data_IF_196913788165
#
_entry.id   IF_196913788165
#
_cell.length_a   1.000
_cell.length_b   1.000
_cell.length_c   1.000
_cell.angle_alpha   90.00
_cell.angle_beta   90.00
_cell.angle_gamma   90.00
#
_symmetry.space_group_name_H-M   'P 1'
#
loop_
_entity.id
_entity.type
_entity.pdbx_description
1 polymer ?
#
# COMPACT_ATOMS: atom_id res chain seq x y z
N UNK A 1 -21.91 -12.80 5.68
CA UNK A 1 -22.69 -13.70 5.93
C UNK A 1 -22.54 -15.18 7.24
N UNK A 2 -21.25 -15.16 7.45
CA UNK A 2 -20.70 -16.19 8.21
C UNK A 2 -20.75 -15.55 9.97
N UNK A 3 -20.38 -14.37 9.85
CA UNK A 3 -20.35 -13.50 11.27
C UNK A 3 -21.40 -12.75 11.79
N UNK A 4 -22.48 -12.78 10.49
CA UNK A 4 -23.94 -12.65 11.38
C UNK A 4 -25.31 -13.76 11.72
N UNK A 5 -24.61 -14.51 11.37
CA UNK A 5 -25.24 -15.59 11.72
C UNK A 5 -25.51 -15.88 13.14
N UNK A 6 -24.45 -15.25 14.15
CA UNK A 6 -24.01 -16.45 15.23
C UNK A 6 -25.17 -15.04 16.27
N UNK A 7 -24.38 -14.27 16.16
CA UNK A 7 -25.11 -12.62 16.45
C UNK A 7 -27.06 -12.90 16.52
N UNK A 8 -27.03 -13.22 15.12
CA UNK A 8 -28.87 -12.68 14.73
C UNK A 8 -29.58 -14.12 15.89
N UNK A 9 -28.99 -15.17 15.48
CA UNK A 9 -29.10 -16.71 16.53
C UNK A 9 -29.41 -16.18 17.98
N UNK A 10 -28.43 -16.09 18.25
CA UNK A 10 -28.16 -15.80 19.46
C UNK A 10 -29.27 -14.48 20.08
N UNK A 11 -29.21 -13.07 19.04
CA UNK A 11 -30.54 -12.66 18.99
C UNK A 11 -32.02 -13.13 19.03
N UNK A 12 -32.14 -13.82 18.21
CA UNK A 12 -33.76 -14.55 17.96
C UNK A 12 -34.40 -15.61 19.14
N UNK A 13 -32.90 -16.48 19.76
CA UNK A 13 -33.57 -17.37 20.30
C UNK A 13 -33.56 -17.21 21.96
N UNK A 14 -31.96 -16.34 22.13
CA UNK A 14 -32.11 -16.23 23.72
C UNK A 14 -33.55 -15.59 24.09
N UNK A 15 -34.26 -15.62 24.68
CA UNK A 15 -35.36 -15.46 25.79
C UNK A 15 -35.38 -15.99 26.93
N UNK A 16 -34.76 -15.19 27.68
CA UNK A 16 -34.42 -15.82 29.01
C UNK A 16 -35.46 -15.67 29.85
N UNK A 17 -36.33 -15.27 29.89
CA UNK A 17 -37.63 -15.32 30.56
C UNK A 17 -39.15 -15.65 29.63
N UNK A 18 -39.60 -16.53 30.05
CA UNK A 18 -41.40 -16.88 29.33
C UNK A 18 -42.07 -15.30 29.95
N UNK A 19 -43.11 -15.41 28.55
CA UNK A 19 -43.87 -14.11 28.31
C UNK A 19 -44.81 -13.61 29.20
N UNK A 20 -45.20 -15.07 30.10
CA UNK A 20 -45.80 -14.61 31.19
C UNK A 20 -45.28 -14.28 32.63
N UNK A 21 -44.14 -14.34 32.55
CA UNK A 21 -43.49 -14.29 34.02
C UNK A 21 -42.97 -12.44 33.69
N UNK A 22 -42.54 -12.02 32.81
CA UNK A 22 -42.23 -10.97 32.14
C UNK A 22 -43.76 -10.11 32.06
N UNK A 23 -44.94 -10.28 31.96
CA UNK A 23 -46.16 -9.42 32.42
C UNK A 23 -46.52 -9.12 33.91
N UNK A 24 -46.25 -10.14 34.60
CA UNK A 24 -46.11 -10.35 36.36
C UNK A 24 -45.18 -9.31 36.44
N UNK A 25 -43.57 -9.51 36.20
CA UNK A 25 -42.59 -8.77 36.79
C UNK A 25 -42.37 -7.79 36.21
N UNK A 26 -42.90 -6.28 35.95
CA UNK A 26 -42.52 -5.69 35.30
C UNK A 26 -41.16 -4.69 35.26
N UNK A 27 -40.59 -4.88 37.21
CA UNK A 27 -39.33 -3.99 36.75
C UNK A 27 -38.35 -4.71 36.71
N UNK A 28 -38.28 -6.13 35.71
CA UNK A 28 -37.01 -7.06 35.51
C UNK A 28 -37.18 -7.08 33.90
N UNK A 29 -37.86 -5.82 33.39
CA UNK A 29 -38.06 -5.00 32.05
C UNK A 29 -36.51 -4.20 32.43
N UNK A 30 -36.44 -3.16 33.68
CA UNK A 30 -35.51 -1.85 33.31
C UNK A 30 -34.01 -2.99 33.52
N UNK A 31 -33.66 -3.42 33.81
CA UNK A 31 -32.07 -4.30 33.89
C UNK A 31 -31.87 -4.77 32.07
N UNK A 32 -32.83 -5.04 31.79
CA UNK A 32 -32.90 -5.73 30.13
C UNK A 32 -32.66 -4.30 29.32
N UNK A 33 -33.43 -3.31 29.48
CA UNK A 33 -33.23 -1.85 28.69
C UNK A 33 -31.77 -1.59 29.10
N UNK A 34 -31.61 -1.00 30.42
CA UNK A 34 -30.20 -0.61 30.76
C UNK A 34 -28.80 -1.60 30.19
N UNK A 35 -29.12 -2.82 29.72
CA UNK A 35 -27.84 -4.04 28.97
C UNK A 35 -27.98 -3.86 27.90
N UNK A 36 -29.25 -3.44 27.11
CA UNK A 36 -29.38 -3.45 25.41
C UNK A 36 -28.64 -1.93 25.06
N UNK A 37 -28.97 -1.02 26.22
CA UNK A 37 -28.18 0.62 26.36
C UNK A 37 -26.65 0.46 26.09
N UNK A 38 -26.48 -0.52 27.30
CA UNK A 38 -25.01 -0.80 27.49
C UNK A 38 -23.99 -1.39 25.97
N UNK A 39 -24.92 -2.29 25.73
CA UNK A 39 -24.06 -2.76 24.33
C UNK A 39 -23.78 -1.91 23.23
N UNK A 40 -24.81 -1.09 22.84
CA UNK A 40 -25.23 -0.28 21.97
C UNK A 40 -23.68 1.14 22.29
N UNK A 41 -23.57 0.76 23.17
CA UNK A 41 -22.89 2.46 23.75
C UNK A 41 -21.49 1.64 23.42
N UNK A 42 -20.89 0.51 24.17
CA UNK A 42 -19.86 -0.42 23.76
C UNK A 42 -19.16 -0.45 22.61
N UNK A 43 -21.15 -0.81 21.93
CA UNK A 43 -20.43 -1.24 19.86
C UNK A 43 -20.15 0.43 19.96
N UNK A 44 -20.51 1.44 20.40
CA UNK A 44 -20.03 2.64 19.07
C UNK A 44 -18.71 3.48 19.84
N UNK A 45 -18.48 3.01 21.16
CA UNK A 45 -17.03 3.45 21.87
C UNK A 45 -16.03 2.89 21.01
N UNK A 46 -15.79 1.55 20.92
CA UNK A 46 -15.37 0.65 20.23
C UNK A 46 -14.97 0.68 18.90
N UNK A 47 -15.78 1.03 18.39
CA UNK A 47 -16.04 1.24 16.37
C UNK A 47 -14.88 2.53 16.55
N UNK A 48 -15.68 3.65 17.48
CA UNK A 48 -15.05 4.97 17.33
C UNK A 48 -13.24 4.45 17.67
N UNK A 49 -13.39 4.39 18.49
CA UNK A 49 -11.99 4.15 19.11
C UNK A 49 -10.77 3.44 18.27
N UNK A 50 -11.43 2.33 17.55
CA UNK A 50 -10.92 1.50 16.33
C UNK A 50 -10.27 2.47 14.88
N UNK A 51 -11.42 3.11 14.91
CA UNK A 51 -11.40 4.15 13.82
C UNK A 51 -10.10 5.42 14.05
N UNK A 52 -10.30 6.13 15.19
CA UNK A 52 -9.26 6.84 15.92
C UNK A 52 -7.88 6.63 15.95
N UNK A 53 -7.56 5.12 16.13
CA UNK A 53 -6.38 4.69 15.79
C UNK A 53 -5.67 4.51 14.86
N UNK A 54 -6.61 4.03 13.52
CA UNK A 54 -6.53 3.70 12.35
C UNK A 54 -5.69 5.05 11.50
N UNK A 55 -7.09 6.23 12.00
CA UNK A 55 -6.21 7.45 11.32
C UNK A 55 -5.05 8.22 12.15
N UNK A 56 -4.90 7.76 13.58
CA UNK A 56 -3.21 8.21 14.06
C UNK A 56 -2.26 7.46 13.26
N UNK A 57 -2.40 6.26 12.97
CA UNK A 57 -1.67 5.75 12.48
C UNK A 57 -1.39 6.19 10.33
N UNK A 58 -2.58 6.41 10.23
CA UNK A 58 -2.34 7.16 8.59
C UNK A 58 -1.87 8.27 8.59
N UNK A 59 -2.05 9.02 9.43
CA UNK A 59 -1.35 10.59 9.91
C UNK A 59 0.25 10.16 9.93
N UNK A 60 0.68 9.30 10.92
CA UNK A 60 2.13 9.51 10.69
C UNK A 60 2.97 8.90 9.55
N UNK A 61 2.09 7.95 9.23
CA UNK A 61 2.46 7.20 8.29
C UNK A 61 3.05 8.04 6.52
N UNK A 62 1.87 8.98 6.72
CA UNK A 62 1.82 10.28 5.49
C UNK A 62 2.52 11.23 5.68
N UNK A 63 2.83 11.99 7.17
CA UNK A 63 3.92 12.41 7.98
C UNK A 63 5.40 12.04 7.85
N UNK A 64 5.57 10.74 7.77
CA UNK A 64 7.10 10.11 7.58
C UNK A 64 7.13 9.85 6.23
N UNK A 65 6.60 9.88 5.80
CA UNK A 65 6.35 9.50 3.83
C UNK A 65 6.94 10.74 3.34
N UNK A 66 6.92 11.99 3.73
CA UNK A 66 6.31 13.19 3.12
C UNK A 66 7.64 13.99 3.56
N UNK A 67 8.30 13.42 4.77
CA UNK A 67 9.59 13.78 5.76
C UNK A 67 11.03 12.88 4.60
N UNK A 68 10.40 11.50 4.34
CA UNK A 68 11.45 11.35 3.27
C UNK A 68 11.73 11.55 1.93
N UNK A 69 10.64 12.00 1.46
CA UNK A 69 10.85 12.70 -0.06
C UNK A 69 11.45 14.06 0.00
N UNK A 70 12.18 14.48 1.19
CA UNK A 70 12.46 15.84 1.20
C UNK A 70 14.26 15.65 1.08
N UNK A 71 14.34 16.51 0.08
CA UNK A 71 15.94 16.04 -0.18
C UNK A 71 17.32 16.98 0.57
N UNK A 72 16.62 17.72 1.41
CA UNK A 72 17.41 18.74 2.21
C UNK A 72 17.46 18.09 3.82
N UNK A 73 18.11 17.93 4.51
CA UNK A 73 17.94 17.11 5.87
C UNK A 73 18.83 18.88 6.26
N UNK A 74 17.69 19.27 6.98
CA UNK A 74 17.86 20.73 7.60
C UNK A 74 17.24 20.33 9.31
N UNK A 75 17.96 20.83 10.03
CA UNK A 75 17.38 20.99 11.34
C UNK A 75 15.91 21.34 11.60
N UNK A 76 15.25 22.70 10.58
CA UNK A 76 13.74 22.88 10.41
C UNK A 76 13.00 21.40 10.08
N UNK A 77 13.72 20.58 8.87
CA UNK A 77 12.90 19.19 8.50
C UNK A 77 12.61 18.08 9.71
N UNK A 78 13.68 18.42 11.07
CA UNK A 78 13.64 17.99 11.23
C UNK A 78 12.53 18.12 12.86
N UNK A 79 12.44 19.43 13.11
CA UNK A 79 11.70 20.15 13.81
C UNK A 79 10.02 19.98 13.34
N UNK A 80 9.79 20.10 11.49
CA UNK A 80 8.50 20.65 11.00
C UNK A 80 8.09 18.92 11.35
N UNK A 81 8.63 17.63 11.21
CA UNK A 81 8.24 16.04 11.82
C UNK A 81 7.89 15.98 12.72
N UNK A 82 8.65 16.40 13.76
CA UNK A 82 8.36 16.57 15.55
C UNK A 82 7.20 17.49 15.35
N UNK A 83 7.07 18.33 15.09
CA UNK A 83 5.84 19.57 14.97
C UNK A 83 4.99 18.91 14.70
N UNK A 84 4.66 18.15 13.65
CA UNK A 84 3.65 17.70 12.74
C UNK A 84 3.04 16.18 13.85
N UNK A 85 3.69 15.74 14.27
CA UNK A 85 4.06 14.58 15.27
C UNK A 85 3.23 15.28 16.39
N UNK A 86 3.28 15.61 17.26
CA UNK A 86 2.75 16.66 18.47
C UNK A 86 1.74 17.99 18.37
N UNK A 87 1.45 18.58 16.45
CA UNK A 87 0.34 18.74 16.65
C UNK A 87 -0.99 18.17 16.34
N UNK A 88 -0.52 16.80 15.73
CA UNK A 88 -1.34 15.86 15.78
C UNK A 88 -2.26 15.12 17.11
N UNK A 89 -1.41 14.52 18.09
CA UNK A 89 -1.66 14.30 19.74
C UNK A 89 -2.25 15.54 20.21
N UNK A 90 -1.87 16.76 19.81
CA UNK A 90 -2.53 18.10 20.95
C UNK A 90 -4.24 18.11 20.14
N UNK A 91 -3.71 17.98 19.05
CA UNK A 91 -5.40 17.92 18.03
C UNK A 91 -6.72 17.01 18.47
N UNK A 92 -6.05 15.90 18.62
CA UNK A 92 -6.64 14.39 19.56
C UNK A 92 -7.60 14.66 21.05
N UNK A 93 -6.06 15.43 21.75
CA UNK A 93 -6.52 16.00 23.43
C UNK A 93 -7.52 16.32 23.28
N UNK A 94 -7.20 18.16 22.28
CA UNK A 94 -8.36 18.87 22.11
C UNK A 94 -9.36 18.88 21.67
N UNK A 95 -9.41 17.92 20.57
CA UNK A 95 -10.49 17.17 19.73
C UNK A 95 -11.79 16.84 21.05
N UNK A 96 -11.17 16.21 22.14
CA UNK A 96 -11.72 15.25 22.70
C UNK A 96 -12.55 16.06 23.67
N UNK A 97 -11.49 16.87 24.48
CA UNK A 97 -11.94 17.98 25.36
C UNK A 97 -13.28 19.25 25.09
N UNK A 98 -13.10 19.63 23.68
CA UNK A 98 -13.69 20.74 22.86
C UNK A 98 -15.18 20.21 22.19
N UNK A 99 -15.34 18.78 21.94
CA UNK A 99 -16.68 18.15 21.90
C UNK A 99 -17.62 17.74 22.89
N UNK A 100 -17.78 17.94 24.29
CA UNK A 100 -18.30 17.93 25.12
C UNK A 100 -19.42 18.54 25.53
N UNK A 101 -19.22 20.07 24.55
CA UNK A 101 -19.63 21.46 24.62
C UNK A 101 -20.62 21.49 23.44
N UNK A 102 -20.94 20.29 22.96
CA UNK A 102 -21.81 20.11 21.77
C UNK A 102 -23.03 18.71 22.51
N UNK A 103 -24.06 19.28 22.64
CA UNK A 103 -24.95 17.97 23.04
C UNK A 103 -25.50 17.05 22.20
N UNK A 104 -24.54 16.77 21.26
CA UNK A 104 -24.65 15.91 20.13
C UNK A 104 -23.60 14.59 20.25
N UNK A 105 -22.79 13.92 21.29
CA UNK A 105 -21.66 12.96 21.52
C UNK A 105 -21.01 13.17 22.87
N UNK A 106 -22.56 12.85 23.71
CA UNK A 106 -21.97 12.32 25.17
C UNK A 106 -20.71 10.97 24.72
N UNK A 107 -20.94 10.12 24.17
CA UNK A 107 -20.42 9.17 23.82
C UNK A 107 -18.54 8.83 23.71
N UNK A 108 -18.05 10.26 23.55
CA UNK A 108 -16.55 10.78 23.04
C UNK A 108 -15.58 11.00 24.40
N UNK A 109 -16.22 11.42 25.68
CA UNK A 109 -15.62 11.57 26.63
C UNK A 109 -14.46 10.14 27.33
N UNK A 110 -13.61 10.46 27.18
CA UNK A 110 -12.75 9.11 27.85
C UNK A 110 -12.44 8.09 26.34
N UNK A 111 -12.30 8.53 25.14
CA UNK A 111 -11.60 7.95 23.84
C UNK A 111 -10.23 8.00 23.93
N UNK A 112 -9.50 9.42 24.36
CA UNK A 112 -7.87 9.28 24.34
C UNK A 112 -7.92 9.07 25.27
N UNK A 113 -8.64 9.01 26.87
CA UNK A 113 -7.69 8.20 27.83
C UNK A 113 -7.11 6.40 27.37
N UNK A 114 -8.43 5.96 26.26
CA UNK A 114 -8.29 4.79 26.21
C UNK A 114 -7.14 3.90 25.02
N UNK A 115 -7.48 4.78 24.54
CA UNK A 115 -5.57 5.00 23.57
C UNK A 115 -4.66 5.56 23.70
N UNK A 116 -4.16 6.29 24.68
CA UNK A 116 -3.16 6.40 25.09
C UNK A 116 -2.66 5.95 25.97
N UNK A 117 -3.56 4.88 27.03
CA UNK A 117 -3.44 3.98 27.96
C UNK A 117 -3.00 2.48 27.53
N UNK A 118 -2.87 2.12 26.31
CA UNK A 118 -2.84 1.01 25.85
C UNK A 118 -1.28 1.23 25.16
N UNK A 119 -0.54 0.45 25.61
CA UNK A 119 0.67 -0.03 25.02
C UNK A 119 1.13 -0.53 24.02
N UNK A 120 -0.10 -1.31 22.95
CA UNK A 120 0.19 -1.94 21.56
C UNK A 120 -0.09 -0.98 20.91
N UNK A 121 -1.40 0.52 21.65
CA UNK A 121 -0.87 1.33 20.11
C UNK A 121 0.10 2.54 20.25
N UNK A 122 0.98 2.36 21.59
CA UNK A 122 2.63 3.07 21.31
C UNK A 122 3.00 2.00 20.59
N UNK A 123 3.20 0.75 20.25
CA UNK A 123 3.84 -0.17 19.92
C UNK A 123 3.39 0.23 18.11
N UNK A 124 2.00 -0.05 18.06
CA UNK A 124 1.45 -0.23 16.42
C UNK A 124 2.10 1.01 15.97
N UNK A 125 1.98 2.22 16.56
CA UNK A 125 2.40 3.24 15.54
C UNK A 125 3.78 3.59 15.39
N UNK A 126 4.54 3.03 15.80
CA UNK A 126 5.96 2.66 15.36
C UNK A 126 6.47 1.75 14.41
N UNK A 127 6.02 0.48 14.33
CA UNK A 127 5.91 -0.64 13.94
C UNK A 127 5.20 -0.24 12.67
N UNK A 128 3.78 0.45 12.30
CA UNK A 128 3.33 0.51 11.29
C UNK A 128 3.56 1.31 10.23
N UNK A 129 4.30 2.32 10.54
CA UNK A 129 4.86 3.30 9.64
C UNK A 129 6.44 2.44 9.10
N UNK A 130 6.96 2.25 9.87
CA UNK A 130 8.31 1.92 9.87
C UNK A 130 8.45 0.74 8.68
N UNK A 131 7.14 -0.41 8.24
CA UNK A 131 6.75 -1.00 7.91
C UNK A 131 6.84 -0.78 6.38
N UNK A 132 5.93 0.31 6.30
CA UNK A 132 5.24 0.79 5.28
C UNK A 132 6.18 1.63 4.69
N UNK A 133 7.33 2.25 5.51
CA UNK A 133 8.03 2.84 4.80
C UNK A 133 9.03 2.27 4.12
N UNK A 134 9.56 1.16 4.68
CA UNK A 134 10.59 0.31 4.54
C UNK A 134 10.11 -0.15 3.14
N UNK A 135 8.83 -1.03 2.73
CA UNK A 135 8.42 -1.07 1.95
C UNK A 135 8.73 -0.36 0.42
N UNK A 136 8.39 0.68 0.78
CA UNK A 136 7.83 1.78 -0.27
C UNK A 136 9.48 2.42 -0.73
N UNK A 137 10.53 2.43 0.37
CA UNK A 137 11.55 2.94 0.37
C UNK A 137 12.27 1.72 -0.88
N UNK A 138 12.38 0.43 -0.20
CA UNK A 138 12.93 -0.82 -0.61
C UNK A 138 12.33 -1.25 -2.23
N UNK A 139 10.95 -0.59 -2.80
CA UNK A 139 10.48 -0.70 -3.77
C UNK A 139 11.27 0.41 -4.48
N UNK A 140 11.20 1.34 -4.13
CA UNK A 140 12.29 2.83 -5.21
C UNK A 140 13.52 2.50 -5.15
N UNK A 141 14.21 1.73 -4.11
CA UNK A 141 15.93 1.52 -4.13
C UNK A 141 16.18 0.89 -4.51
N UNK A 142 15.18 -0.72 -4.92
CA UNK A 142 15.25 -1.71 -6.06
C UNK A 142 15.20 -1.52 -7.42
N UNK A 143 14.56 -0.77 -7.58
CA UNK A 143 13.85 0.34 -8.96
C UNK A 143 15.23 1.00 -9.59
N UNK A 144 15.79 1.55 -8.89
CA UNK A 144 16.64 2.80 -8.66
C UNK A 144 17.99 1.78 -8.67
N UNK A 145 18.67 0.36 -8.18
CA UNK A 145 19.42 -0.20 -8.19
C UNK A 145 19.37 -0.81 -9.14
N UNK A 146 18.27 -1.25 -10.59
CA UNK A 146 17.84 -1.85 -11.30
C UNK A 146 18.11 -1.44 -12.39
N UNK A 147 17.82 -0.12 -12.36
CA UNK A 147 17.75 1.31 -13.27
C UNK A 147 18.51 2.14 -13.35
N UNK A 148 19.75 2.47 -12.22
CA UNK A 148 20.38 3.06 -11.59
C UNK A 148 21.40 3.31 -12.77
N UNK A 149 21.92 3.16 -13.59
CA UNK A 149 23.31 3.08 -14.20
C UNK A 149 23.41 4.56 -15.66
N UNK A 150 22.66 5.48 -15.27
CA UNK A 150 23.08 6.55 -16.32
C UNK A 150 22.52 8.14 -15.80
N UNK A 151 21.61 8.16 -14.74
CA UNK A 151 21.21 9.64 -14.15
C UNK A 151 22.30 9.24 -12.68
N UNK A 152 22.19 8.88 -12.33
CA UNK A 152 23.36 8.56 -11.20
C UNK A 152 24.56 8.56 -11.10
N UNK A 153 25.16 8.40 -12.49
CA UNK A 153 26.47 8.75 -12.95
C UNK A 153 27.03 9.95 -13.18
N UNK A 154 25.77 10.59 -13.71
CA UNK A 154 25.90 12.28 -14.21
C UNK A 154 25.45 12.77 -13.14
N UNK A 155 25.27 12.72 -12.33
CA UNK A 155 25.11 13.60 -10.92
C UNK A 155 26.09 13.15 -10.26
N UNK A 156 26.68 12.06 -10.07
CA UNK A 156 27.81 12.18 -9.30
C UNK A 156 28.92 12.44 -9.68
N UNK A 157 29.01 12.49 -11.43
CA UNK A 157 30.48 13.40 -12.15
C UNK A 157 29.50 14.85 -12.19
N UNK A 158 28.72 15.42 -11.71
CA UNK A 158 28.60 16.68 -11.70
C UNK A 158 29.05 16.96 -9.84
N UNK A 159 28.90 16.10 -8.80
CA UNK A 159 29.49 16.30 -7.57
C UNK A 159 30.56 16.23 -7.53
N UNK A 160 31.24 15.71 -8.63
CA UNK A 160 33.02 15.49 -8.67
C UNK A 160 33.39 16.64 -9.13
N UNK A 161 32.55 17.56 -9.92
CA UNK A 161 33.37 18.54 -11.12
C UNK A 161 33.96 18.07 -12.42
N UNK A 162 33.43 17.17 -13.03
CA UNK A 162 33.93 16.05 -14.19
C UNK A 162 32.96 16.18 -15.03
N UNK A 163 33.52 16.87 -16.12
CA UNK A 163 32.29 17.19 -16.95
C UNK A 163 31.35 16.22 -17.64
N UNK A 164 30.00 16.10 -17.56
CA UNK A 164 28.98 14.81 -18.20
C UNK A 164 28.98 14.85 -19.07
N UNK A 165 29.55 15.48 -19.95
CA UNK A 165 28.92 15.01 -21.59
C UNK A 165 29.64 13.85 -22.08
N UNK A 166 30.99 13.56 -22.06
CA UNK A 166 31.20 12.29 -22.55
C UNK A 166 30.51 10.88 -22.51
N UNK A 167 30.01 10.83 -21.06
CA UNK A 167 29.26 9.30 -21.34
C UNK A 167 27.63 9.58 -21.78
N UNK A 168 27.35 10.62 -21.86
CA UNK A 168 26.11 11.17 -22.53
C UNK A 168 25.67 10.77 -24.00
N UNK A 169 27.04 11.36 -24.46
CA UNK A 169 27.29 11.26 -26.12
C UNK A 169 27.63 9.57 -25.98
N UNK A 170 28.13 8.68 -25.27
CA UNK A 170 28.25 7.84 -25.79
C UNK A 170 27.51 6.66 -25.12
N UNK A 171 26.07 6.80 -24.34
CA UNK A 171 25.26 6.45 -24.20
C UNK A 171 23.75 6.82 -25.11
N UNK A 172 24.11 7.49 -25.87
CA UNK A 172 23.32 8.18 -27.18
C UNK A 172 23.33 7.49 -28.05
N UNK A 173 24.88 7.29 -28.77
CA UNK A 173 25.58 6.52 -29.68
C UNK A 173 25.15 5.14 -29.44
N UNK A 174 24.98 4.19 -28.46
CA UNK A 174 24.61 3.36 -28.18
C UNK A 174 23.52 2.83 -28.13
N UNK A 175 22.70 3.80 -27.89
CA UNK A 175 21.04 3.50 -28.33
C UNK A 175 20.76 4.37 -29.60
N UNK A 176 21.43 4.90 -30.45
CA UNK A 176 20.97 4.93 -31.67
C UNK A 176 21.97 3.64 -32.37
N UNK A 177 22.86 3.59 -32.06
CA UNK A 177 23.43 2.34 -32.70
C UNK A 177 22.62 1.26 -32.95
N UNK A 178 21.85 0.85 -31.86
CA UNK A 178 21.11 -0.52 -31.77
C UNK A 178 19.80 0.09 -32.23
N UNK A 179 19.51 1.33 -32.25
CA UNK A 179 17.73 1.60 -33.21
C UNK A 179 18.44 1.14 -34.54
N UNK A 180 19.22 1.87 -35.25
CA UNK A 180 19.82 1.80 -36.80
C UNK A 180 20.06 0.24 -37.04
N UNK A 181 20.34 -0.64 -36.20
CA UNK A 181 20.14 -2.10 -36.67
C UNK A 181 19.08 -2.60 -36.43
N UNK A 182 18.18 -2.33 -35.47
CA UNK A 182 16.84 -3.21 -35.40
C UNK A 182 16.03 -2.30 -36.89
N UNK A 183 16.35 -1.01 -37.45
CA UNK A 183 15.64 -0.92 -38.45
C UNK A 183 16.40 -1.76 -39.20
N UNK A 184 17.54 -1.63 -39.95
CA UNK A 184 18.61 -2.27 -40.45
C UNK A 184 18.03 -3.94 -40.66
N UNK A 185 17.44 -4.25 -39.96
CA UNK A 185 17.07 -5.78 -39.63
C UNK A 185 15.73 -6.20 -40.32
N UNK A 186 14.78 -5.13 -39.44
CA UNK A 186 13.88 -4.59 -40.27
C UNK A 186 13.00 -4.85 -41.33
N UNK A 187 14.13 -3.66 -42.06
CA UNK A 187 13.83 -3.14 -43.39
C UNK A 187 14.76 -4.71 -44.17
N UNK A 188 15.36 -5.13 -43.71
CA UNK A 188 16.18 -6.79 -44.95
C UNK A 188 15.18 -7.85 -44.78
N UNK A 189 14.48 -7.88 -43.54
CA UNK A 189 13.58 -9.08 -43.67
C UNK A 189 12.15 -8.54 -44.34
N UNK A 190 11.94 -6.77 -44.24
CA UNK A 190 10.79 -7.22 -45.89
C UNK A 190 11.25 -6.93 -47.20
N UNK A 191 12.62 -6.41 -47.10
CA UNK A 191 13.31 -6.30 -48.60
C UNK A 191 13.21 -8.24 -48.93
N UNK A 192 13.52 -9.03 -48.19
CA UNK A 192 13.30 -10.53 -48.61
C UNK A 192 11.51 -10.51 -48.41
N UNK A 193 10.98 -10.73 -47.98
CA UNK A 193 9.09 -10.47 -48.45
C UNK A 193 9.06 -9.82 -49.81
N UNK A 194 9.74 -9.04 -50.26
CA UNK A 194 9.40 -8.35 -51.26
C UNK A 194 9.94 -8.74 -52.48
N UNK A 195 11.11 -9.58 -52.01
CA UNK A 195 11.72 -10.10 -53.20
C UNK A 195 10.90 -11.08 -53.64
N UNK A 196 10.55 -12.03 -52.72
CA UNK A 196 9.96 -13.42 -52.77
C UNK A 196 8.70 -13.33 -53.46
N UNK A 197 7.72 -12.13 -53.41
CA UNK A 197 6.45 -11.78 -54.03
C UNK A 197 6.92 -11.55 -55.76
N UNK A 198 8.04 -11.12 -55.98
CA UNK A 198 8.39 -10.84 -57.39
C UNK A 198 9.01 -11.90 -58.24
N UNK A 199 9.41 -12.79 -57.63
CA UNK A 199 9.12 -14.16 -58.51
C UNK A 199 8.24 -14.82 -58.83
N UNK A 200 7.53 -15.06 -59.63
CA UNK A 200 6.17 -15.82 -60.33
C UNK A 200 6.39 -17.15 -59.87
N UNK A 201 6.76 -18.01 -59.35
CA UNK A 201 7.15 -19.66 -59.49
C UNK A 201 7.38 -20.50 -58.24
N UNK A 202 8.10 -19.43 -56.80
CA UNK A 202 8.30 -20.05 -56.04
C UNK A 202 7.24 -20.46 -54.65
N UNK A 203 6.21 -21.83 -55.31
CA UNK A 203 5.42 -22.28 -54.65
C UNK A 203 6.00 -22.93 -53.11
N UNK A 204 5.96 -21.91 -51.94
CA UNK A 204 6.51 -22.24 -50.54
C UNK A 204 5.90 -23.73 -50.23
N UNK A 205 6.40 -24.85 -50.62
CA UNK A 205 6.18 -26.22 -49.51
C UNK A 205 6.07 -25.74 -47.97
N UNK A 206 5.55 -25.90 -47.26
CA UNK A 206 5.10 -25.58 -46.04
C UNK A 206 5.70 -26.55 -45.53
N UNK A 207 6.73 -27.02 -45.27
CA UNK A 207 7.50 -28.45 -44.98
C UNK A 207 7.03 -28.70 -43.02
N UNK A 208 6.06 -28.92 -42.81
CA UNK A 208 5.95 -29.33 -41.69
C UNK A 208 6.40 -30.92 -41.62
N UNK A 209 8.09 -30.43 -41.04
CA UNK A 209 8.48 -32.29 -40.51
C UNK A 209 8.33 -32.65 -39.17
N UNK A 210 7.17 -33.04 -38.91
CA UNK A 210 7.10 -33.70 -37.35
C UNK A 210 7.07 -35.19 -37.35
N UNK A 211 8.41 -36.01 -37.41
CA UNK A 211 8.41 -36.98 -36.95
C UNK A 211 9.61 -37.39 -36.79
N UNK A 212 10.28 -38.07 -35.25
CA UNK A 212 11.50 -38.82 -35.01
C UNK A 212 12.02 -40.22 -35.98
N UNK A 213 12.33 -41.03 -35.50
CA UNK A 213 13.60 -41.29 -34.91
C UNK A 213 14.29 -42.32 -35.93
N UNK A 214 15.56 -42.61 -35.13
CA UNK A 214 16.51 -44.20 -35.93
C UNK A 214 16.96 -43.83 -36.55
N UNK A 215 18.13 -44.21 -37.04
CA UNK A 215 19.15 -45.94 -36.53
C UNK A 215 20.77 -45.68 -36.91
N UNK A 216 21.71 -45.98 -35.82
CA UNK A 216 22.16 -47.29 -35.99
C UNK A 216 23.48 -46.70 -36.90
N UNK A 217 24.65 -47.54 -36.05
CA UNK A 217 26.01 -48.25 -37.08
C UNK A 217 27.01 -47.81 -37.60
N UNK A 218 28.87 -47.89 -36.82
CA UNK A 218 29.77 -48.35 -37.69
C UNK A 218 30.59 -47.68 -38.19
N UNK A 219 32.18 -47.88 -38.49
CA UNK A 219 32.64 -48.30 -37.64
C UNK A 219 34.14 -47.52 -37.85
N UNK A 220 35.30 -48.04 -37.17
CA UNK A 220 36.09 -49.22 -36.92
C UNK A 220 36.85 -49.20 -35.47
#
# INVERSE_FOLDING_TARGET
>A
LFSAAPPMALGLFDRSCSVRNCLLYPELYRDTQASASFNLKIHSTLVDTRLACWFSYVVVTVCLKAGLEHTAWTWLSHLAIWGSVATWFLFLVVYSHFYPTLPLASDMVGMDSAVYGCWVFWMGLILIPSFCLTRDVAWKMAKRSFAGSLREQVMQMEQMHVDPGSMIRASLKSKVVKKSGILRAFRRTRGSEALLNLCPGATVERTRTLSGPQTVGQSD
#
